data_IF_657094886899
#
_entry.id   IF_657094886899
#
_cell.length_a   1.000
_cell.length_b   1.000
_cell.length_c   1.000
_cell.angle_alpha   90.00
_cell.angle_beta   90.00
_cell.angle_gamma   90.00
#
_symmetry.space_group_name_H-M   'P 1'
#
loop_
_entity.id
_entity.type
_entity.pdbx_description
1 polymer ?
#
# COMPACT_ATOMS: atom_id res chain seq x y z
N UNK A 1 -10.36 48.14 17.11
CA UNK A 1 -12.11 47.87 16.46
C UNK A 1 -11.71 46.21 16.71
N UNK A 2 -11.31 45.61 17.38
CA UNK A 2 -10.75 44.09 16.74
C UNK A 2 -12.79 43.59 16.56
N UNK A 3 -12.60 42.65 15.64
CA UNK A 3 -13.69 42.41 15.00
C UNK A 3 -14.01 40.85 15.55
N UNK A 4 -15.50 40.81 16.02
CA UNK A 4 -16.13 39.78 17.31
C UNK A 4 -16.83 38.53 16.72
N UNK A 5 -16.18 38.97 14.75
CA UNK A 5 -16.20 37.22 14.23
C UNK A 5 -15.12 36.26 14.46
N UNK A 6 -14.04 37.00 14.71
CA UNK A 6 -13.26 35.52 14.88
C UNK A 6 -13.08 34.88 15.56
N UNK A 7 -14.52 33.72 15.10
CA UNK A 7 -14.56 32.62 15.64
C UNK A 7 -13.38 31.96 15.69
N UNK A 8 -12.79 31.62 16.15
CA UNK A 8 -11.70 30.65 16.78
C UNK A 8 -11.50 29.61 16.91
N UNK A 9 -11.59 29.60 15.02
CA UNK A 9 -11.37 27.94 14.21
C UNK A 9 -10.16 27.87 14.61
N UNK A 10 -10.35 26.20 15.12
CA UNK A 10 -9.22 25.59 14.92
C UNK A 10 -8.51 25.19 13.90
N UNK A 11 -7.51 25.83 14.08
CA UNK A 11 -6.27 26.35 12.62
C UNK A 11 -5.97 24.47 12.53
N UNK A 12 -7.08 24.03 11.95
CA UNK A 12 -6.36 22.70 11.24
C UNK A 12 -5.19 22.58 10.98
N UNK A 13 -4.51 22.50 11.54
CA UNK A 13 -2.50 22.05 11.21
C UNK A 13 -2.31 21.85 9.68
N UNK A 14 -2.02 22.85 8.88
CA UNK A 14 -1.73 22.39 7.60
C UNK A 14 -0.83 21.24 7.32
N UNK A 15 -0.10 20.88 8.03
CA UNK A 15 0.27 19.56 7.42
C UNK A 15 -0.36 18.26 8.08
N UNK A 16 -1.28 18.39 9.32
CA UNK A 16 -2.78 17.41 8.92
C UNK A 16 -3.13 16.93 7.72
N UNK A 17 -3.62 18.52 7.34
CA UNK A 17 -4.09 18.20 5.99
C UNK A 17 -3.56 17.25 4.53
N UNK A 18 -2.38 17.94 5.04
CA UNK A 18 -1.17 17.79 3.29
C UNK A 18 -1.06 15.65 3.95
N UNK A 19 -0.84 15.57 5.07
CA UNK A 19 -0.76 13.97 5.36
C UNK A 19 -1.71 13.07 4.53
N UNK A 20 -3.15 13.84 5.60
CA UNK A 20 -4.28 13.18 4.86
C UNK A 20 -4.38 12.81 3.30
N UNK A 21 -4.07 13.96 2.75
CA UNK A 21 -4.31 13.86 1.06
C UNK A 21 -3.51 12.98 0.84
N UNK A 22 -2.04 13.24 1.38
CA UNK A 22 -0.75 11.96 0.78
C UNK A 22 -1.21 10.44 0.90
N UNK A 23 -2.35 10.32 2.39
CA UNK A 23 -2.55 8.73 2.57
C UNK A 23 -4.01 8.30 2.27
N UNK A 24 -4.51 9.80 1.19
CA UNK A 24 -5.63 9.17 0.15
C UNK A 24 -5.46 8.96 -0.90
N UNK A 25 -4.26 9.45 -1.30
CA UNK A 25 -3.20 9.43 -2.47
C UNK A 25 -2.70 8.21 -2.91
N UNK A 26 -1.99 7.92 -1.58
CA UNK A 26 -1.20 6.51 -1.62
C UNK A 26 -2.47 5.42 -1.87
N UNK A 27 -3.03 5.33 -0.71
CA UNK A 27 -4.35 4.69 -0.56
C UNK A 27 -5.19 4.53 -1.37
N UNK A 28 -5.60 5.36 -2.17
CA UNK A 28 -6.43 5.50 -3.75
C UNK A 28 -6.10 4.71 -4.42
N UNK A 29 -4.94 5.38 -4.46
CA UNK A 29 -4.31 4.99 -5.66
C UNK A 29 -4.37 2.60 -5.73
N UNK A 30 -3.90 2.49 -4.63
CA UNK A 30 -4.09 1.34 -3.98
C UNK A 30 -5.04 0.53 -4.61
N UNK A 31 -6.07 1.62 -4.03
CA UNK A 31 -7.42 0.27 -4.28
C UNK A 31 -7.97 0.59 -5.88
N UNK A 32 -7.43 1.95 -6.61
CA UNK A 32 -7.71 1.68 -8.23
C UNK A 32 -6.83 0.63 -8.65
N UNK A 33 -5.93 0.46 -8.62
CA UNK A 33 -4.55 -0.35 -9.00
C UNK A 33 -5.49 -1.67 -8.88
N UNK A 34 -6.30 -2.48 -7.93
CA UNK A 34 -6.35 -3.64 -7.32
C UNK A 34 -7.78 -3.17 -7.98
N UNK A 35 -8.74 -2.61 -8.42
CA UNK A 35 -9.70 -2.65 -8.80
C UNK A 35 -9.92 -2.55 -10.48
N UNK A 36 -8.51 -1.55 -10.74
CA UNK A 36 -7.98 -2.21 -12.46
C UNK A 36 -7.96 -3.59 -12.58
N UNK A 37 -6.93 -3.90 -11.97
CA UNK A 37 -6.56 -5.51 -12.01
C UNK A 37 -7.35 -6.27 -11.74
N UNK A 38 -8.64 -6.32 -10.82
CA UNK A 38 -9.58 -7.10 -10.86
C UNK A 38 -10.52 -6.87 -11.94
N UNK A 39 -10.71 -6.03 -12.90
CA UNK A 39 -11.94 -5.62 -14.54
C UNK A 39 -11.10 -5.73 -15.35
N UNK A 40 -9.77 -5.48 -15.34
CA UNK A 40 -8.93 -5.59 -16.48
C UNK A 40 -8.18 -7.68 -16.80
N UNK A 41 -7.97 -8.57 -15.51
CA UNK A 41 -7.36 -9.32 -15.63
C UNK A 41 -8.21 -10.12 -16.47
N UNK A 42 -9.24 -10.20 -17.24
CA UNK A 42 -10.51 -10.91 -18.28
C UNK A 42 -9.91 -10.76 -19.63
N UNK A 43 -9.35 -9.40 -19.33
CA UNK A 43 -8.89 -8.64 -20.70
C UNK A 43 -7.61 -9.29 -21.57
N UNK A 44 -6.55 -8.98 -20.79
CA UNK A 44 -5.07 -8.97 -20.92
C UNK A 44 -5.12 -10.97 -20.92
N UNK A 45 -4.53 -11.04 -21.90
CA UNK A 45 -4.08 -11.93 -22.47
C UNK A 45 -2.78 -12.86 -21.46
N UNK A 46 -2.73 -13.34 -20.21
CA UNK A 46 -1.20 -12.94 -19.49
C UNK A 46 -0.49 -13.97 -20.00
N UNK A 47 -0.88 -14.94 -21.06
CA UNK A 47 0.02 -16.30 -21.77
C UNK A 47 1.36 -15.37 -22.62
N UNK A 48 1.09 -14.42 -23.17
CA UNK A 48 1.49 -13.76 -23.90
C UNK A 48 2.71 -12.74 -23.47
N UNK A 49 2.68 -12.53 -22.12
CA UNK A 49 3.38 -11.78 -21.35
C UNK A 49 4.32 -12.68 -20.82
N UNK A 50 4.03 -13.78 -20.94
CA UNK A 50 4.73 -15.11 -19.80
C UNK A 50 5.82 -15.29 -20.88
N UNK A 51 5.73 -15.57 -22.18
CA UNK A 51 6.41 -16.48 -23.56
C UNK A 51 7.37 -15.40 -23.47
N UNK A 52 7.05 -13.75 -23.31
CA UNK A 52 8.40 -12.91 -23.85
C UNK A 52 9.13 -12.85 -22.45
N UNK A 53 8.56 -12.47 -21.35
CA UNK A 53 9.32 -12.92 -20.10
C UNK A 53 10.95 -13.98 -20.00
N UNK A 54 10.26 -15.32 -20.73
CA UNK A 54 11.21 -16.69 -21.18
C UNK A 54 12.28 -16.08 -21.91
N UNK A 55 12.21 -15.72 -22.98
CA UNK A 55 12.55 -15.46 -24.29
C UNK A 55 13.62 -14.73 -23.57
N UNK A 56 13.76 -13.35 -22.60
CA UNK A 56 13.95 -12.37 -22.28
C UNK A 56 15.60 -13.28 -21.10
N UNK A 57 15.22 -14.25 -20.72
CA UNK A 57 15.48 -15.07 -19.42
C UNK A 57 16.70 -15.80 -20.27
N UNK A 58 16.66 -16.57 -21.51
CA UNK A 58 17.50 -17.16 -22.22
C UNK A 58 18.42 -16.42 -22.75
N UNK A 59 18.53 -15.20 -22.92
CA UNK A 59 19.42 -14.01 -23.83
C UNK A 59 20.13 -13.89 -22.26
N UNK A 60 20.02 -13.81 -21.06
CA UNK A 60 20.66 -13.10 -20.12
C UNK A 60 21.23 -14.06 -19.20
N UNK A 61 22.11 -15.36 -19.69
CA UNK A 61 22.61 -16.25 -18.81
C UNK A 61 24.37 -16.30 -18.84
N UNK A 62 24.53 -14.68 -18.91
CA UNK A 62 25.86 -14.53 -18.63
C UNK A 62 26.41 -13.21 -17.83
N UNK A 63 26.98 -13.23 -16.54
CA UNK A 63 27.41 -12.74 -15.66
C UNK A 63 27.21 -12.78 -14.25
N UNK A 64 28.23 -12.85 -13.09
CA UNK A 64 27.90 -13.01 -12.02
C UNK A 64 27.35 -12.23 -10.68
N UNK A 65 26.28 -11.23 -11.75
CA UNK A 65 24.76 -11.18 -11.36
C UNK A 65 23.71 -12.14 -11.17
N UNK A 66 23.61 -12.92 -12.27
CA UNK A 66 22.64 -13.82 -12.65
C UNK A 66 22.02 -14.78 -11.47
N UNK A 67 22.70 -15.10 -10.82
CA UNK A 67 21.73 -15.65 -9.27
C UNK A 67 21.01 -14.76 -8.31
N UNK A 68 21.44 -13.59 -8.09
CA UNK A 68 20.58 -12.90 -7.43
C UNK A 68 19.08 -12.31 -8.40
N UNK A 69 20.13 -12.11 -9.54
CA UNK A 69 18.75 -11.69 -10.74
C UNK A 69 17.30 -12.88 -10.84
N UNK A 70 18.12 -14.35 -10.65
CA UNK A 70 17.33 -15.45 -11.25
C UNK A 70 16.69 -16.10 -9.63
N UNK A 71 17.20 -15.78 -8.64
CA UNK A 71 16.82 -15.96 -7.42
C UNK A 71 15.48 -14.84 -7.22
N UNK A 72 15.31 -13.02 -7.88
CA UNK A 72 14.03 -12.49 -7.47
C UNK A 72 13.30 -12.91 -8.48
N UNK A 73 13.84 -13.55 -9.81
CA UNK A 73 12.22 -14.03 -10.80
C UNK A 73 12.32 -15.09 -10.72
N UNK A 74 12.45 -16.54 -9.88
CA UNK A 74 11.79 -17.60 -9.26
C UNK A 74 10.72 -16.83 -8.26
N UNK A 75 11.31 -16.41 -7.52
CA UNK A 75 10.44 -15.88 -6.12
C UNK A 75 9.57 -14.75 -6.89
N UNK A 76 9.54 -13.55 -7.64
CA UNK A 76 8.34 -13.06 -8.50
C UNK A 76 7.08 -14.16 -9.39
N UNK A 77 7.87 -15.77 -9.49
CA UNK A 77 7.23 -16.04 -10.49
C UNK A 77 6.01 -17.00 -9.87
N UNK A 78 6.94 -17.59 -8.20
CA UNK A 78 6.08 -17.81 -7.21
C UNK A 78 4.97 -17.03 -6.54
N UNK A 79 5.68 -15.87 -6.38
CA UNK A 79 4.28 -14.88 -6.13
C UNK A 79 3.30 -14.17 -6.92
N UNK A 80 3.84 -14.33 -8.14
CA UNK A 80 2.85 -13.73 -9.30
C UNK A 80 1.58 -15.18 -8.81
N UNK A 81 2.14 -16.43 -9.47
CA UNK A 81 1.50 -17.43 -9.17
C UNK A 81 0.57 -17.68 -7.81
N UNK A 82 0.73 -17.31 -6.72
CA UNK A 82 0.27 -17.65 -5.78
C UNK A 82 -0.94 -16.69 -5.09
N UNK A 83 -0.60 -15.61 -5.66
CA UNK A 83 -1.19 -13.72 -6.05
C UNK A 83 -2.45 -14.23 -6.94
N UNK A 84 -1.92 -15.20 -7.90
CA UNK A 84 -3.23 -15.09 -9.09
C UNK A 84 -3.83 -16.06 -8.83
N UNK A 85 -4.09 -17.07 -7.69
CA UNK A 85 -4.55 -18.17 -7.44
C UNK A 85 -5.82 -17.52 -6.48
N UNK A 86 -5.12 -16.51 -5.76
CA UNK A 86 -6.19 -15.64 -4.60
C UNK A 86 -6.29 -14.90 -4.39
N UNK A 87 -6.12 -14.04 -5.90
CA UNK A 87 -6.19 -12.29 -6.51
C UNK A 87 -7.35 -12.27 -5.97
N UNK A 88 -8.99 -12.61 -5.94
CA UNK A 88 -9.99 -12.13 -5.40
C UNK A 88 -9.79 -11.97 -4.27
N UNK A 89 -9.14 -13.06 -3.10
CA UNK A 89 -9.46 -13.02 -2.27
C UNK A 89 -8.56 -11.82 -1.49
N UNK A 90 -7.41 -11.66 -1.72
CA UNK A 90 -5.95 -10.33 -1.60
C UNK A 90 -6.93 -9.23 -2.24
N UNK A 91 -6.91 -8.87 -3.12
CA UNK A 91 -7.97 -7.74 -3.33
C UNK A 91 -8.90 -7.52 -2.39
N UNK A 92 -10.06 -8.32 -2.40
CA UNK A 92 -11.24 -8.10 -1.47
C UNK A 92 -10.67 -7.75 0.33
N UNK A 93 -9.27 -8.72 0.82
CA UNK A 93 -9.43 -7.96 1.43
C UNK A 93 -8.35 -6.72 2.13
N UNK A 94 -7.43 -6.48 1.24
CA UNK A 94 -7.24 -5.45 0.36
C UNK A 94 -7.90 -4.07 0.44
N UNK A 95 -8.96 -4.39 -0.27
CA UNK A 95 -10.05 -2.82 -0.52
C UNK A 95 -10.80 -2.70 1.22
N UNK A 96 -10.66 -3.90 1.93
CA UNK A 96 -11.34 -3.68 3.05
C UNK A 96 -10.46 -2.94 3.87
N UNK A 97 -9.21 -3.43 4.05
CA UNK A 97 -8.37 -2.86 4.98
C UNK A 97 -7.92 -1.25 4.09
N UNK A 98 -7.78 -0.92 3.12
CA UNK A 98 -8.01 -0.08 2.47
C UNK A 98 -9.13 0.98 3.03
N UNK A 99 -9.91 0.54 2.60
CA UNK A 99 -11.32 1.99 2.94
C UNK A 99 -10.99 2.08 4.58
N UNK A 100 -10.97 1.05 5.09
CA UNK A 100 -10.57 1.31 6.81
C UNK A 100 -9.44 2.02 6.77
N UNK A 101 -8.43 1.71 6.01
CA UNK A 101 -7.41 3.42 6.65
C UNK A 101 -7.74 4.65 6.10
N UNK A 102 -8.44 4.70 4.98
CA UNK A 102 -9.70 5.97 4.53
C UNK A 102 -10.70 6.34 5.38
N UNK A 103 -11.12 5.50 6.12
CA UNK A 103 -11.65 5.78 7.15
C UNK A 103 -11.56 6.57 8.21
N UNK A 104 -9.84 6.11 8.60
CA UNK A 104 -9.13 6.75 9.59
C UNK A 104 -8.77 8.04 9.30
N UNK A 105 -8.56 8.14 7.87
CA UNK A 105 -7.61 9.49 7.36
C UNK A 105 -8.81 10.29 7.80
N UNK A 106 -10.25 10.05 7.32
CA UNK A 106 -11.06 10.77 7.37
C UNK A 106 -11.43 11.32 8.75
N UNK A 107 -11.35 10.66 9.73
CA UNK A 107 -11.42 10.62 11.25
C UNK A 107 -10.58 11.69 11.82
N UNK A 108 -9.32 11.43 11.05
CA UNK A 108 -8.03 12.10 11.39
C UNK A 108 -8.37 13.44 10.71
N UNK A 109 -8.99 13.79 9.73
CA UNK A 109 -9.47 15.09 8.96
C UNK A 109 -10.32 15.99 9.78
N UNK A 110 -11.07 15.24 10.62
CA UNK A 110 -12.11 15.48 11.78
C UNK A 110 -11.41 15.09 13.06
N UNK A 111 -10.35 15.84 13.32
CA UNK A 111 -8.98 15.91 14.65
C UNK A 111 -9.33 14.88 15.74
N UNK A 112 -10.01 13.98 15.13
CA UNK A 112 -10.36 12.77 16.31
C UNK A 112 -9.13 11.37 16.19
N UNK A 113 -8.82 11.37 17.48
CA UNK A 113 -7.57 10.46 17.69
C UNK A 113 -7.64 8.95 17.33
N UNK A 114 -9.17 8.71 17.18
CA UNK A 114 -9.54 7.23 16.88
C UNK A 114 -8.68 7.03 15.70
N UNK A 115 -9.34 8.24 14.62
CA UNK A 115 -8.92 7.98 12.85
C UNK A 115 -7.51 7.65 13.10
N UNK A 116 -6.29 7.80 14.03
CA UNK A 116 -4.73 7.32 14.14
C UNK A 116 -4.85 5.28 14.26
N UNK A 117 -5.56 5.30 15.25
CA UNK A 117 -5.71 3.98 16.17
C UNK A 117 -6.55 3.64 14.50
N UNK A 118 -7.17 3.61 13.98
CA UNK A 118 -7.89 2.57 12.61
C UNK A 118 -6.93 2.65 11.67
N UNK A 119 -6.25 3.59 11.27
CA UNK A 119 -5.06 3.86 10.21
C UNK A 119 -4.05 3.16 10.36
N UNK A 120 -3.88 3.13 11.67
CA UNK A 120 -2.25 2.43 12.03
C UNK A 120 -2.78 0.97 12.24
N UNK A 121 -3.53 0.15 13.23
CA UNK A 121 -4.25 -1.00 12.63
C UNK A 121 -4.29 -1.33 11.29
N UNK A 122 -5.09 -0.57 10.17
CA UNK A 122 -5.41 -1.14 8.89
C UNK A 122 -4.20 -1.55 7.93
N UNK A 123 -3.18 -0.26 8.39
CA UNK A 123 -1.45 0.07 6.98
C UNK A 123 -0.83 -1.45 7.75
N UNK A 124 -0.68 -1.52 9.52
CA UNK A 124 -0.40 -2.60 9.40
C UNK A 124 -0.62 -4.37 9.40
N UNK A 125 -2.29 -4.44 9.05
CA UNK A 125 -2.51 -5.85 9.06
C UNK A 125 -2.11 -5.57 7.26
N UNK A 126 -2.40 -4.46 6.57
CA UNK A 126 -2.49 -4.51 5.21
C UNK A 126 -0.73 -4.86 4.64
N UNK A 127 0.60 -4.80 5.67
CA UNK A 127 1.92 -5.34 5.34
C UNK A 127 1.54 -6.79 5.47
N UNK A 128 1.07 -7.75 6.37
CA UNK A 128 0.93 -8.94 6.37
C UNK A 128 -0.03 -9.79 5.30
N UNK A 129 -0.39 -8.88 4.22
CA UNK A 129 -1.51 -9.44 3.21
C UNK A 129 -0.83 -10.57 2.53
N UNK A 130 0.37 -10.04 2.13
CA UNK A 130 0.99 -10.48 0.52
C UNK A 130 1.75 -11.63 1.34
N UNK A 131 2.41 -11.55 2.26
CA UNK A 131 3.54 -12.41 3.26
C UNK A 131 2.39 -13.79 2.88
N UNK A 132 0.62 -13.44 4.10
CA UNK A 132 0.40 -14.69 4.56
C UNK A 132 -0.30 -15.49 3.10
N UNK A 133 -0.35 -15.06 1.45
CA UNK A 133 -1.04 -15.78 0.52
C UNK A 133 0.23 -16.14 -0.12
N UNK A 134 1.30 -15.16 -0.38
CA UNK A 134 2.37 -15.92 -0.94
C UNK A 134 3.36 -16.72 -0.32
N UNK A 135 3.76 -16.58 0.95
CA UNK A 135 4.65 -16.92 1.68
C UNK A 135 5.84 -16.09 1.94
N UNK A 136 6.77 -16.11 2.65
CA UNK A 136 8.35 -15.15 2.97
C UNK A 136 9.21 -15.48 1.79
N UNK A 137 8.64 -15.31 0.96
CA UNK A 137 9.85 -15.25 -0.37
C UNK A 137 10.51 -13.78 -0.11
N UNK A 138 11.87 -13.95 -0.93
CA UNK A 138 12.95 -12.78 -1.13
C UNK A 138 12.36 -11.50 -1.50
N UNK A 139 11.29 -11.37 -2.53
CA UNK A 139 10.63 -10.61 -3.41
C UNK A 139 9.89 -9.82 -2.42
N UNK A 140 9.12 -10.91 -1.85
CA UNK A 140 7.82 -10.47 -0.76
C UNK A 140 8.68 -9.79 0.37
N UNK A 141 9.57 -10.19 1.33
CA UNK A 141 10.17 -9.29 2.05
C UNK A 141 10.82 -8.30 1.97
N UNK A 142 11.60 -8.14 0.81
CA UNK A 142 11.79 -6.82 -0.15
C UNK A 142 10.84 -6.07 -0.03
N UNK A 143 10.17 -6.28 -0.74
CA UNK A 143 8.61 -5.65 -0.27
C UNK A 143 8.15 -5.41 0.84
N UNK A 144 7.77 -5.73 1.49
CA UNK A 144 7.48 -5.81 2.83
C UNK A 144 8.12 -4.61 3.80
N UNK A 145 9.65 -5.11 3.53
CA UNK A 145 10.83 -3.68 4.29
C UNK A 145 10.29 -2.41 3.46
N UNK A 146 10.17 -2.34 2.49
CA UNK A 146 10.31 -1.27 1.78
C UNK A 146 8.81 -0.71 2.20
N UNK A 147 7.61 -1.19 1.82
CA UNK A 147 6.14 -0.49 2.65
C UNK A 147 5.77 -0.65 3.77
N UNK A 148 7.08 -1.03 5.23
CA UNK A 148 7.31 -1.01 6.09
C UNK A 148 7.82 0.73 6.75
N UNK A 149 8.66 0.30 6.04
CA UNK A 149 9.65 2.22 6.04
C UNK A 149 8.37 3.26 5.95
N UNK A 150 8.03 3.23 4.62
CA UNK A 150 6.97 4.24 4.58
C UNK A 150 5.81 4.44 5.59
N UNK A 151 5.38 2.76 5.83
CA UNK A 151 4.27 2.81 6.89
C UNK A 151 4.57 3.65 8.13
N UNK A 152 6.05 3.32 8.72
CA UNK A 152 6.43 3.80 9.42
C UNK A 152 6.75 5.01 9.92
N UNK A 153 7.14 6.02 8.81
CA UNK A 153 7.59 7.42 8.58
C UNK A 153 5.79 8.26 8.10
N UNK A 154 4.87 7.57 7.81
CA UNK A 154 3.67 8.25 7.89
C UNK A 154 2.52 8.13 9.31
N UNK A 155 3.10 6.96 9.91
CA UNK A 155 2.74 6.66 11.56
C UNK A 155 3.04 7.60 12.68
N UNK A 156 4.96 7.92 12.15
CA UNK A 156 5.18 8.59 12.96
C UNK A 156 5.49 10.04 12.60
N UNK A 157 4.75 10.74 11.28
CA UNK A 157 4.36 11.94 11.03
C UNK A 157 3.16 11.99 11.66
N UNK A 158 2.20 11.49 11.57
CA UNK A 158 0.66 11.67 12.08
C UNK A 158 0.97 11.64 13.81
N UNK A 159 1.96 10.80 14.37
CA UNK A 159 1.85 10.61 15.86
C UNK A 159 2.78 12.15 15.82
N UNK A 160 3.31 12.78 15.44
CA UNK A 160 4.07 14.15 16.10
C UNK A 160 2.94 15.50 16.00
N UNK A 161 1.54 14.80 15.26
CA UNK A 161 0.65 16.28 15.26
C UNK A 161 -0.38 15.06 15.93
N UNK A 162 -0.46 13.84 16.66
CA UNK A 162 -1.37 13.73 17.76
C UNK A 162 -1.76 14.62 18.88
N UNK A 163 -1.05 15.59 19.15
CA UNK A 163 -1.01 16.76 20.17
C UNK A 163 -2.14 17.49 19.75
N UNK A 164 -1.83 17.84 18.57
CA UNK A 164 -3.18 18.39 17.80
C UNK A 164 -4.32 18.02 17.77
N UNK A 165 -4.19 16.80 17.71
CA UNK A 165 -5.75 15.94 17.67
C UNK A 165 -6.15 16.10 19.05
N UNK A 166 -8.01 16.28 19.42
CA UNK A 166 -8.45 16.26 20.59
C UNK A 166 -8.85 14.61 21.25
#
# INVERSE_FOLDING_TARGET
MENPFETNQLKRPTFLTVLCILTFIGSGWGVLSQLFSLLFTNLVDVSAQTEQLNTMMDNMESGAGTSFLSGILSSSQEVMQATMMHAKSIAVISLVLSLLSLCGAILMFSLRRIGFYIYTVAQLLLLFVVPYFAGFSMIVVMGMLFSALFTVVFIILYALNLKAMR
#
